data_IF_696984425652
#
_entry.id   IF_696984425652
#
_cell.length_a   1.000
_cell.length_b   1.000
_cell.length_c   1.000
_cell.angle_alpha   90.00
_cell.angle_beta   90.00
_cell.angle_gamma   90.00
#
_symmetry.space_group_name_H-M   'P 1'
#
loop_
_entity.id
_entity.type
_entity.pdbx_description
1 polymer ?
#
# COMPACT_ATOMS: atom_id res chain seq x y z
N UNK A 1 -26.68 -0.90 -49.66
CA UNK A 1 -27.06 0.60 -48.94
C UNK A 1 -27.88 0.02 -47.78
N UNK A 2 -27.18 0.44 -46.66
CA UNK A 2 -26.17 0.72 -46.00
C UNK A 2 -26.03 0.46 -44.66
N UNK A 3 -26.16 -0.85 -44.18
CA UNK A 3 -26.17 -1.32 -42.47
C UNK A 3 -24.58 -1.44 -42.05
N UNK A 4 -23.93 -0.29 -41.76
CA UNK A 4 -22.71 0.18 -41.38
C UNK A 4 -22.24 1.06 -40.41
N UNK A 5 -23.39 2.31 -40.24
CA UNK A 5 -23.41 3.52 -39.72
C UNK A 5 -23.42 3.31 -38.04
N UNK A 6 -24.10 2.45 -37.44
CA UNK A 6 -24.49 1.82 -36.34
C UNK A 6 -23.08 1.51 -35.63
N UNK A 7 -22.34 1.57 -35.52
CA UNK A 7 -20.32 1.21 -34.86
C UNK A 7 -19.88 2.03 -34.38
N UNK A 8 -20.21 3.61 -34.74
CA UNK A 8 -18.93 4.43 -34.20
C UNK A 8 -19.34 5.83 -33.43
N UNK A 9 -20.27 4.82 -32.69
CA UNK A 9 -20.74 5.96 -31.49
C UNK A 9 -20.62 5.28 -30.27
N UNK A 10 -19.88 4.58 -29.80
CA UNK A 10 -19.52 3.80 -28.30
C UNK A 10 -17.85 4.17 -27.79
N UNK A 11 -17.32 4.76 -28.67
CA UNK A 11 -15.89 5.18 -28.43
C UNK A 11 -16.13 6.70 -27.38
N UNK A 12 -16.88 7.17 -27.46
CA UNK A 12 -16.92 8.34 -26.82
C UNK A 12 -17.36 8.88 -25.74
N UNK A 13 -17.77 7.19 -25.03
CA UNK A 13 -17.86 7.35 -23.47
C UNK A 13 -16.72 6.43 -22.73
N UNK A 14 -15.72 6.00 -23.32
CA UNK A 14 -14.89 5.71 -22.41
C UNK A 14 -13.59 6.74 -22.37
N UNK A 15 -13.50 6.32 -21.00
CA UNK A 15 -12.61 7.49 -19.80
C UNK A 15 -11.56 6.48 -19.94
N UNK A 16 -10.32 7.45 -19.54
CA UNK A 16 -8.91 6.66 -19.44
C UNK A 16 -9.29 7.45 -17.74
N UNK A 17 -9.06 6.03 -16.48
CA UNK A 17 -8.83 6.63 -15.46
C UNK A 17 -7.49 6.03 -14.77
N UNK A 18 -6.61 6.98 -14.10
CA UNK A 18 -4.87 6.38 -13.72
C UNK A 18 -5.41 6.74 -12.02
N UNK A 19 -4.69 5.47 -12.25
CA UNK A 19 -4.28 5.61 -10.24
C UNK A 19 -2.84 5.68 -10.10
N UNK A 20 -2.14 5.86 -9.38
CA UNK A 20 -0.84 6.02 -8.96
C UNK A 20 -0.55 5.30 -7.36
N UNK A 21 0.92 4.07 -7.57
CA UNK A 21 0.69 3.98 -5.66
C UNK A 21 2.29 4.34 -5.69
N UNK A 22 2.49 4.78 -4.43
CA UNK A 22 4.07 4.93 -3.86
C UNK A 22 4.16 3.40 -2.92
N UNK A 23 5.62 3.49 -3.41
CA UNK A 23 6.06 2.11 -2.60
C UNK A 23 7.29 2.65 -1.87
N UNK A 24 6.98 2.45 0.17
CA UNK A 24 7.59 3.06 0.40
C UNK A 24 8.61 1.78 0.81
N UNK A 25 9.95 1.77 -0.41
CA UNK A 25 11.19 0.50 0.42
C UNK A 25 12.00 1.22 1.36
N UNK A 26 11.22 0.79 2.77
CA UNK A 26 11.93 1.37 3.92
C UNK A 26 12.75 -0.10 4.02
N UNK A 27 13.91 0.28 3.73
CA UNK A 27 15.25 -1.02 3.96
C UNK A 27 15.98 -0.37 5.59
N UNK A 28 15.01 0.43 5.89
CA UNK A 28 15.33 0.79 7.45
C UNK A 28 14.73 -0.27 8.47
N UNK A 29 15.62 -0.47 9.22
CA UNK A 29 15.10 -1.88 10.03
C UNK A 29 13.80 -1.55 10.90
N UNK A 30 13.11 -2.33 11.43
CA UNK A 30 11.89 -1.36 11.64
C UNK A 30 12.61 -0.55 13.17
N UNK A 31 11.92 0.50 13.42
CA UNK A 31 12.85 1.45 13.96
C UNK A 31 11.98 0.51 15.33
N UNK A 32 12.80 0.30 16.00
CA UNK A 32 13.26 -0.82 17.45
C UNK A 32 12.47 0.02 18.47
N UNK A 33 11.06 -0.64 18.42
CA UNK A 33 10.20 -0.05 19.79
C UNK A 33 11.04 -0.32 20.78
N UNK A 34 11.53 0.82 21.51
CA UNK A 34 12.50 1.15 22.69
C UNK A 34 12.12 0.13 23.67
N UNK A 35 13.00 -0.85 24.00
CA UNK A 35 12.87 -2.35 24.85
C UNK A 35 12.23 -1.81 26.27
N UNK A 36 11.55 -2.82 27.13
CA UNK A 36 10.70 -2.32 28.18
C UNK A 36 11.55 -2.45 28.97
N UNK A 37 12.88 -2.69 29.36
CA UNK A 37 14.12 -2.28 30.03
C UNK A 37 14.59 -0.41 29.41
N UNK A 38 14.78 -0.19 28.47
CA UNK A 38 14.65 1.55 27.85
C UNK A 38 13.88 2.29 28.83
N UNK A 39 11.99 1.52 28.13
CA UNK A 39 11.26 2.33 28.65
C UNK A 39 11.10 2.36 30.51
N UNK A 40 11.68 1.58 31.04
CA UNK A 40 11.93 1.66 32.62
C UNK A 40 12.82 2.52 32.93
N UNK A 41 13.74 2.68 32.41
CA UNK A 41 14.93 3.18 32.65
C UNK A 41 14.68 4.87 32.74
N UNK A 42 13.94 5.34 31.00
CA UNK A 42 13.09 6.66 31.01
C UNK A 42 12.26 6.97 32.13
N UNK A 43 11.58 5.81 32.69
CA UNK A 43 10.79 6.04 33.80
C UNK A 43 11.54 6.11 35.67
N UNK A 44 12.51 6.14 35.05
CA UNK A 44 13.57 5.88 36.26
C UNK A 44 13.11 4.72 36.97
N UNK A 45 12.95 3.97 36.97
CA UNK A 45 12.30 2.75 37.70
C UNK A 45 11.33 2.80 38.27
N UNK A 46 10.50 3.97 38.05
CA UNK A 46 8.97 4.13 38.56
C UNK A 46 8.26 2.47 38.42
N UNK A 47 8.29 1.85 37.19
CA UNK A 47 7.82 0.88 36.40
C UNK A 47 9.18 -0.16 36.16
N UNK A 48 8.54 -1.59 36.60
CA UNK A 48 9.50 -2.48 36.14
C UNK A 48 9.42 -3.23 34.74
N UNK A 49 10.53 -3.34 33.81
CA UNK A 49 10.21 -3.91 32.93
C UNK A 49 9.42 -4.91 32.61
N UNK A 50 9.27 -5.49 33.59
CA UNK A 50 8.24 -6.97 33.22
C UNK A 50 6.57 -6.34 33.69
N UNK A 51 6.35 -5.09 34.25
CA UNK A 51 5.11 -4.39 34.34
C UNK A 51 5.11 -3.51 33.06
N UNK A 52 5.51 -3.10 32.78
CA UNK A 52 5.48 -2.47 30.99
C UNK A 52 5.21 -3.62 29.93
N UNK A 53 6.11 -4.63 29.66
CA UNK A 53 5.97 -5.47 29.28
C UNK A 53 4.24 -6.17 29.40
N UNK A 54 3.85 -6.62 30.38
CA UNK A 54 2.79 -6.82 30.70
C UNK A 54 1.00 -5.99 30.77
N UNK A 55 1.35 -4.52 30.43
CA UNK A 55 0.68 -3.28 30.40
C UNK A 55 0.38 -3.10 28.92
N UNK A 56 1.78 -3.19 27.97
CA UNK A 56 2.06 -2.92 26.73
C UNK A 56 1.99 -4.14 25.45
N UNK A 57 1.19 -5.37 25.87
CA UNK A 57 1.69 -6.41 24.92
C UNK A 57 2.13 -5.82 23.78
N UNK A 58 0.94 -5.22 23.32
CA UNK A 58 1.26 -5.07 21.56
C UNK A 58 2.02 -4.38 21.13
N UNK A 59 2.77 -3.50 22.19
CA UNK A 59 4.10 -2.98 22.05
C UNK A 59 5.39 -3.56 21.76
N UNK A 60 5.54 -4.66 23.36
CA UNK A 60 6.38 -5.11 23.56
C UNK A 60 5.95 -6.80 23.58
N UNK A 61 5.08 -7.49 22.60
CA UNK A 61 4.77 -8.83 22.56
C UNK A 61 5.89 -9.21 21.72
N UNK A 62 5.50 -10.61 21.41
CA UNK A 62 6.53 -11.31 20.25
C UNK A 62 6.51 -10.60 19.20
N UNK A 63 7.68 -10.24 18.16
CA UNK A 63 8.00 -9.45 17.34
C UNK A 63 6.97 -9.83 16.04
N UNK A 64 5.41 -9.45 15.78
CA UNK A 64 5.38 -10.16 14.56
C UNK A 64 6.22 -10.08 13.44
N UNK A 65 6.26 -11.19 13.41
CA UNK A 65 7.10 -12.13 11.81
C UNK A 65 7.15 -10.50 10.69
N UNK A 66 8.10 -9.60 10.06
CA UNK A 66 7.86 -8.79 9.38
C UNK A 66 7.27 -9.52 8.25
N UNK A 67 6.45 -9.23 7.66
CA UNK A 67 4.85 -9.40 6.40
C UNK A 67 6.18 -9.07 5.33
N UNK A 68 7.00 -9.96 4.39
CA UNK A 68 7.46 -9.91 3.52
C UNK A 68 7.27 -8.62 2.46
N UNK A 69 7.87 -7.68 2.13
CA UNK A 69 7.44 -6.38 1.53
C UNK A 69 7.01 -6.96 -0.01
N UNK A 70 7.41 -8.00 -0.42
CA UNK A 70 6.84 -8.97 -1.84
C UNK A 70 5.40 -9.17 -1.45
N UNK A 71 5.20 -9.70 -0.10
CA UNK A 71 3.76 -10.24 -0.19
C UNK A 71 2.75 -9.19 -0.25
N UNK A 72 3.29 -7.92 0.25
CA UNK A 72 2.32 -7.05 0.53
C UNK A 72 1.73 -6.16 -1.00
N UNK A 73 2.72 -5.93 -1.47
CA UNK A 73 3.12 -5.74 -2.96
C UNK A 73 2.21 -6.76 -3.64
N UNK A 74 2.37 -8.21 -3.70
CA UNK A 74 1.57 -9.13 -4.17
C UNK A 74 -0.16 -9.10 -3.92
N UNK A 75 -0.35 -8.61 -2.65
CA UNK A 75 -1.91 -8.60 -2.19
C UNK A 75 -2.48 -7.59 -3.41
N UNK A 76 -1.43 -6.11 -2.89
CA UNK A 76 -2.20 -4.75 -3.52
C UNK A 76 -2.80 -4.97 -4.78
N UNK A 77 -1.30 -5.29 -6.05
CA UNK A 77 -0.77 -5.57 -7.16
C UNK A 77 -2.58 -6.76 -8.02
N UNK A 78 -2.56 -7.65 -7.22
CA UNK A 78 -3.89 -8.83 -7.07
C UNK A 78 -4.81 -7.87 -7.21
N UNK A 79 -5.23 -7.17 -6.33
CA UNK A 79 -6.72 -6.32 -6.15
C UNK A 79 -7.01 -5.36 -6.90
N UNK A 80 -5.64 -4.57 -7.50
CA UNK A 80 -5.88 -4.05 -9.12
C UNK A 80 -6.06 -4.36 -9.77
N UNK A 81 -5.77 -5.60 -10.04
CA UNK A 81 -6.08 -6.58 -11.28
C UNK A 81 -7.23 -6.95 -11.23
N UNK A 82 -8.02 -7.13 -10.07
CA UNK A 82 -9.31 -7.47 -9.88
C UNK A 82 -10.44 -6.29 -10.22
N UNK A 83 -9.71 -5.12 -9.99
CA UNK A 83 -10.36 -3.98 -10.21
C UNK A 83 -10.31 -3.75 -11.59
N UNK A 84 -9.67 -4.10 -12.63
CA UNK A 84 -8.92 -4.00 -13.94
C UNK A 84 -8.10 -3.28 -14.22
N UNK A 85 -7.25 -2.70 -13.30
CA UNK A 85 -6.65 -2.03 -13.23
C UNK A 85 -4.91 -2.49 -14.11
N UNK A 86 -4.48 -1.77 -15.38
CA UNK A 86 -3.39 -2.13 -15.65
C UNK A 86 -2.40 -1.16 -15.37
N UNK A 87 -0.78 -2.09 -14.96
CA UNK A 87 0.00 -1.26 -14.70
C UNK A 87 0.88 -1.25 -16.19
N UNK A 88 1.65 0.40 -16.48
CA UNK A 88 1.52 1.29 -17.52
C UNK A 88 3.45 1.03 -17.01
N UNK A 89 3.40 2.03 -15.78
CA UNK A 89 4.58 2.33 -15.69
C UNK A 89 5.31 2.35 -13.98
N UNK A 90 6.76 1.46 -14.02
CA UNK A 90 7.34 2.30 -13.17
C UNK A 90 8.31 2.90 -13.14
N UNK A 91 8.07 4.13 -11.97
CA UNK A 91 9.19 5.24 -12.53
C UNK A 91 9.21 5.47 -10.94
N UNK A 92 10.52 6.21 -10.75
CA UNK A 92 11.43 6.65 -9.77
C UNK A 92 11.69 8.01 -9.69
N UNK A 93 10.58 8.32 -9.04
CA UNK A 93 11.21 10.20 -8.55
C UNK A 93 11.45 10.47 -6.91
N UNK A 94 12.90 10.37 -7.19
CA UNK A 94 13.90 11.00 -6.40
C UNK A 94 14.00 9.64 -5.73
N UNK A 95 13.83 9.38 -4.37
CA UNK A 95 14.04 8.26 -3.49
C UNK A 95 12.61 7.11 -3.82
N UNK A 96 11.21 7.86 -3.99
CA UNK A 96 10.02 7.15 -4.03
C UNK A 96 9.70 6.40 -5.23
N UNK A 97 9.43 4.69 -5.16
CA UNK A 97 9.34 4.22 -6.49
C UNK A 97 7.86 4.57 -6.49
N UNK A 98 7.30 4.59 -7.47
CA UNK A 98 5.93 4.64 -8.15
C UNK A 98 5.43 3.74 -9.30
N UNK A 99 4.57 3.06 -8.72
CA UNK A 99 3.52 2.27 -9.85
C UNK A 99 2.54 2.78 -10.70
N UNK A 100 2.56 3.59 -11.44
CA UNK A 100 1.36 4.11 -12.39
C UNK A 100 -0.08 3.12 -13.10
N UNK A 101 -0.64 3.17 -12.90
CA UNK A 101 -1.87 2.25 -13.53
C UNK A 101 -2.70 3.22 -13.94
N UNK A 102 -3.27 2.41 -15.59
CA UNK A 102 -4.43 3.02 -16.08
C UNK A 102 -5.71 2.31 -16.07
N UNK A 103 -7.16 2.78 -16.32
CA UNK A 103 -7.66 1.85 -16.70
C UNK A 103 -9.56 2.19 -17.55
N UNK A 104 -9.61 1.38 -18.43
CA UNK A 104 -11.29 2.21 -19.28
C UNK A 104 -12.14 2.14 -18.09
N UNK A 105 -12.82 3.45 -18.10
CA UNK A 105 -14.02 3.34 -17.24
C UNK A 105 -15.07 3.95 -18.30
N UNK A 106 -16.42 3.15 -18.05
CA UNK A 106 -17.11 4.04 -18.49
C UNK A 106 -17.69 5.29 -18.64
N UNK A 107 -18.15 6.56 -19.10
CA UNK A 107 -18.75 7.87 -18.62
C UNK A 107 -20.07 7.38 -17.81
N UNK A 108 -20.07 7.70 -16.28
CA UNK A 108 -21.44 7.37 -15.62
C UNK A 108 -22.12 8.75 -15.97
N UNK A 109 -23.27 8.20 -16.95
CA UNK A 109 -24.36 9.81 -17.09
C UNK A 109 -25.00 10.15 -15.30
N UNK A 110 -24.63 11.31 -15.30
CA UNK A 110 -24.99 12.23 -14.48
C UNK A 110 -26.43 12.59 -14.20
#
# INVERSE_FOLDING_TARGET
MDNKEQSIQHDNDMLWEYRVIHINIVNKKPTQTSSPEEASQKLQGLLSPEFIKKEFPKLYGKPRLPKHPASQLQFVLNLLGRERWELIETSQLGGLLMFIFKRQSMKAEE
#
